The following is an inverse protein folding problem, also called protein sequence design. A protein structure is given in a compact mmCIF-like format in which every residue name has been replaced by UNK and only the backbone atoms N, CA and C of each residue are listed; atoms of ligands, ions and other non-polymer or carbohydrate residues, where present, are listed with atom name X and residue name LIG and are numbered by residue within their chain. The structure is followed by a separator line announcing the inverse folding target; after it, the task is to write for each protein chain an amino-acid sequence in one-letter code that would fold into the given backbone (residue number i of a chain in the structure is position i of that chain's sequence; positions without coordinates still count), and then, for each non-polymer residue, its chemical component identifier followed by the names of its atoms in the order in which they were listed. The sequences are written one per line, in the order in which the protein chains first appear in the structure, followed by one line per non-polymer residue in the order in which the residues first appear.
data_IF_960794314524
#
_entry.id   IF_960794314524
#
_cell.length_a   1.000
_cell.length_b   1.000
_cell.length_c   1.000
_cell.angle_alpha   90.00
_cell.angle_beta   90.00
_cell.angle_gamma   90.00
#
_symmetry.space_group_name_H-M   'P 1'
#
loop_
_entity.id
_entity.type
_entity.pdbx_description
1 polymer ?
#
# COMPACT_ATOMS: atom_id res chain seq x y z
N UNK A 1 -5.17 4.22 40.34
CA UNK A 1 -5.52 4.90 38.75
C UNK A 1 -4.44 4.44 37.65
N UNK A 2 -5.42 3.43 36.73
CA UNK A 2 -6.17 3.78 35.20
C UNK A 2 -4.82 4.41 34.82
N UNK A 3 -4.63 3.88 34.03
CA UNK A 3 -4.28 3.90 32.28
C UNK A 3 -4.03 2.23 31.65
N UNK A 4 -4.98 1.04 31.69
CA UNK A 4 -5.49 0.98 30.44
C UNK A 4 -4.72 0.95 29.42
N UNK A 5 -4.63 -0.61 29.07
CA UNK A 5 -5.36 -1.54 28.75
C UNK A 5 -5.96 -1.53 27.78
N UNK A 6 -5.07 -1.09 26.38
CA UNK A 6 -5.98 -1.00 25.08
C UNK A 6 -5.40 -1.78 24.03
N UNK A 7 -4.72 -2.73 23.85
CA UNK A 7 -4.38 -3.52 22.99
C UNK A 7 -5.62 -3.86 22.73
N UNK A 8 -6.39 -3.14 21.83
CA UNK A 8 -7.49 -3.43 20.82
C UNK A 8 -6.75 -3.67 19.63
N UNK A 9 -6.63 -4.85 19.12
CA UNK A 9 -7.97 -6.05 19.26
C UNK A 9 -8.81 -5.31 17.90
N UNK A 10 -8.00 -4.74 16.84
CA UNK A 10 -8.82 -4.50 15.77
C UNK A 10 -9.48 -6.00 14.83
N UNK A 11 -9.57 -6.56 15.53
CA UNK A 11 -10.69 -7.67 14.88
C UNK A 11 -12.05 -7.43 15.32
N UNK A 12 -12.59 -6.89 14.77
CA UNK A 12 -14.25 -6.75 14.72
C UNK A 12 -14.08 -5.85 13.16
N UNK A 13 -14.31 -6.97 12.39
CA UNK A 13 -14.86 -7.06 10.59
C UNK A 13 -15.80 -8.17 11.07
N UNK A 14 -16.54 -7.64 11.89
CA UNK A 14 -18.15 -8.24 12.15
C UNK A 14 -18.90 -7.93 12.42
N UNK A 15 -19.32 -7.41 11.43
CA UNK A 15 -21.15 -6.53 11.11
C UNK A 15 -21.58 -6.76 9.68
N UNK A 16 -22.03 -7.34 9.17
CA UNK A 16 -23.08 -6.69 7.97
C UNK A 16 -22.43 -6.69 6.51
N UNK A 17 -21.40 -7.49 6.04
CA UNK A 17 -20.92 -7.23 4.52
C UNK A 17 -21.72 -8.76 3.55
N UNK A 18 -23.04 -7.96 3.66
CA UNK A 18 -23.41 -9.06 2.30
C UNK A 18 -23.99 -8.12 1.01
N UNK A 19 -23.43 -6.88 0.53
CA UNK A 19 -23.61 -6.48 -0.13
C UNK A 19 -22.78 -5.51 -0.81
N UNK A 20 -21.52 -4.84 -0.16
CA UNK A 20 -20.55 -3.90 -0.86
C UNK A 20 -19.16 -4.90 -1.05
N UNK A 21 -19.27 -5.68 -1.95
CA UNK A 21 -17.87 -6.30 -2.72
C UNK A 21 -17.20 -5.08 -3.65
N UNK A 22 -17.63 -4.13 -3.94
CA UNK A 22 -17.61 -2.47 -5.01
C UNK A 22 -17.28 -1.81 -3.87
N UNK A 23 -17.57 -1.87 -2.87
CA UNK A 23 -17.06 -0.54 -2.49
C UNK A 23 -16.13 -0.52 -1.27
N UNK A 24 -15.30 -1.87 -0.58
CA UNK A 24 -14.44 -2.77 0.12
C UNK A 24 -13.12 -2.92 -1.01
N UNK A 25 -13.50 -2.82 -1.88
CA UNK A 25 -12.35 -3.09 -3.29
C UNK A 25 -11.61 -1.96 -3.82
N UNK A 26 -12.76 -0.82 -3.84
CA UNK A 26 -12.47 0.48 -4.06
C UNK A 26 -11.51 1.15 -2.97
N UNK A 27 -11.97 1.05 -1.87
CA UNK A 27 -11.05 1.49 -0.87
C UNK A 27 -9.85 0.88 -0.38
N UNK A 28 -9.58 -0.30 -0.94
CA UNK A 28 -8.23 -0.89 -1.26
C UNK A 28 -7.78 -0.18 -2.13
N UNK A 29 -8.04 -0.72 -3.98
CA UNK A 29 -7.95 -0.07 -4.43
C UNK A 29 -7.11 1.17 -4.43
N UNK A 30 -8.11 2.35 -3.91
CA UNK A 30 -7.33 3.59 -3.33
C UNK A 30 -6.10 4.03 -2.70
N UNK A 31 -6.08 2.86 -1.04
CA UNK A 31 -5.23 2.46 -0.83
C UNK A 31 -3.75 1.92 -0.98
N UNK A 32 -3.77 1.17 -2.36
CA UNK A 32 -3.01 0.60 -3.46
C UNK A 32 -2.21 1.42 -4.19
N UNK A 33 -3.31 2.55 -4.98
CA UNK A 33 -2.33 3.63 -5.79
C UNK A 33 -1.98 4.82 -4.85
N UNK A 34 -2.40 4.82 -3.45
CA UNK A 34 -1.76 5.69 -2.75
C UNK A 34 -0.08 5.55 -2.08
N UNK A 35 -0.21 4.07 -1.52
CA UNK A 35 1.25 3.36 -1.30
C UNK A 35 2.10 3.52 -2.76
N UNK A 36 1.48 3.32 -3.84
CA UNK A 36 2.20 3.38 -5.14
C UNK A 36 2.46 4.95 -5.35
N UNK A 37 1.72 5.75 -5.52
CA UNK A 37 2.31 7.29 -5.40
C UNK A 37 2.99 7.43 -4.51
N UNK A 38 2.90 6.80 -3.44
CA UNK A 38 3.96 7.52 -2.20
C UNK A 38 5.51 6.83 -2.49
N UNK A 39 5.33 5.62 -3.16
CA UNK A 39 6.86 5.21 -3.69
C UNK A 39 7.42 6.13 -4.66
N UNK A 40 6.53 6.22 -5.84
CA UNK A 40 6.32 6.90 -7.20
C UNK A 40 7.71 8.43 -6.40
N UNK A 41 6.73 9.20 -5.85
CA UNK A 41 7.11 10.67 -5.14
C UNK A 41 8.56 10.34 -4.46
N UNK A 42 8.70 9.26 -3.65
CA UNK A 42 9.90 9.18 -2.81
C UNK A 42 11.30 8.59 -3.68
N UNK A 43 10.89 7.86 -4.85
CA UNK A 43 12.33 7.47 -5.72
C UNK A 43 12.00 8.61 -6.74
N UNK A 44 11.39 9.68 -7.13
CA UNK A 44 11.45 10.80 -7.47
C UNK A 44 12.72 11.75 -6.71
N UNK A 45 12.54 12.26 -5.59
CA UNK A 45 12.77 12.62 -4.73
C UNK A 45 14.65 12.30 -4.75
N UNK A 46 14.42 10.87 -4.32
CA UNK A 46 15.92 10.32 -4.35
C UNK A 46 16.85 10.61 -5.51
N UNK A 47 16.18 10.73 -6.89
CA UNK A 47 16.70 10.74 -8.07
C UNK A 47 16.97 12.08 -8.21
N UNK A 48 16.08 13.07 -7.82
CA UNK A 48 16.49 14.66 -8.19
C UNK A 48 17.97 15.08 -7.31
N UNK A 49 17.67 14.05 -5.92
CA UNK A 49 18.83 14.93 -5.15
C UNK A 49 20.22 14.91 -5.28
N UNK A 50 20.42 13.46 -6.39
CA UNK A 50 21.29 12.67 -6.88
C UNK A 50 21.67 13.01 -7.98
N UNK A 51 20.97 13.83 -9.03
CA UNK A 51 20.79 14.32 -10.74
C UNK A 51 22.36 14.95 -11.18
N UNK A 52 22.73 14.23 -11.77
CA UNK A 52 24.11 15.07 -12.28
C UNK A 52 25.28 15.00 -11.07
N UNK A 53 24.81 13.94 -10.13
CA UNK A 53 25.82 14.03 -8.97
C UNK A 53 26.77 12.78 -9.50
N UNK A 54 27.90 12.24 -8.81
CA UNK A 54 28.52 10.93 -8.86
C UNK A 54 28.15 9.90 -8.64
N UNK A 55 27.33 9.50 -7.48
CA UNK A 55 25.92 8.69 -7.54
C UNK A 55 24.51 8.46 -8.37
N UNK A 56 24.48 9.38 -8.97
CA UNK A 56 23.52 9.25 -10.28
C UNK A 56 22.87 8.40 -10.67
N UNK A 57 23.48 6.90 -10.97
CA UNK A 57 23.45 5.99 -11.19
C UNK A 57 22.74 5.18 -10.04
N UNK A 58 24.01 5.04 -8.49
CA UNK A 58 22.97 4.77 -7.39
C UNK A 58 21.66 4.76 -7.10
N UNK A 59 21.64 5.96 -7.03
CA UNK A 59 20.65 6.55 -6.78
C UNK A 59 19.26 6.17 -8.01
N UNK A 60 19.03 6.32 -9.54
CA UNK A 60 18.38 5.65 -9.88
C UNK A 60 18.49 3.69 -9.58
N UNK A 61 18.95 3.26 -9.37
CA UNK A 61 18.78 1.97 -9.30
C UNK A 61 18.32 1.84 -8.07
N UNK A 62 17.99 2.38 -6.99
CA UNK A 62 17.13 3.00 -5.88
C UNK A 62 15.54 3.52 -5.85
N UNK A 63 15.94 4.08 -6.23
CA UNK A 63 14.48 4.28 -7.07
C UNK A 63 13.87 3.28 -7.71
N UNK A 64 14.47 2.93 -8.87
CA UNK A 64 13.64 2.00 -9.23
C UNK A 64 13.50 0.57 -8.12
N UNK A 65 14.18 0.41 -7.59
CA UNK A 65 13.84 -0.44 -6.51
C UNK A 65 12.43 -0.41 -5.62
N UNK A 66 12.25 0.81 -5.29
CA UNK A 66 11.31 1.70 -4.51
C UNK A 66 9.82 1.60 -5.27
N UNK A 67 10.37 2.31 -6.48
CA UNK A 67 9.04 1.74 -7.31
C UNK A 67 8.69 0.47 -7.57
N UNK A 68 9.68 -0.89 -7.84
CA UNK A 68 8.98 -1.85 -8.12
C UNK A 68 8.42 -2.46 -6.93
N UNK A 69 8.72 -1.99 -5.56
CA UNK A 69 8.22 -2.53 -4.19
C UNK A 69 6.77 -1.87 -3.62
N UNK A 70 6.76 -0.74 -4.24
CA UNK A 70 5.67 0.25 -4.47
C UNK A 70 4.46 -1.03 -5.60
N UNK A 71 4.87 -1.43 -6.61
CA UNK A 71 3.76 -1.98 -7.60
C UNK A 71 3.51 -3.34 -6.84
N UNK A 72 4.83 -3.89 -6.24
CA UNK A 72 4.08 -5.05 -5.97
C UNK A 72 3.60 -5.47 -4.64
N UNK A 73 3.92 -3.86 -3.45
CA UNK A 73 2.26 -3.97 -2.81
C UNK A 73 1.31 -3.89 -3.05
N UNK A 74 1.23 -2.24 -4.21
CA UNK A 74 -0.03 -2.27 -4.99
C UNK A 74 -0.77 -3.58 -5.13
N UNK A 75 0.07 -3.97 -5.93
CA UNK A 75 -0.83 -5.79 -7.17
C UNK A 75 -0.81 -6.80 -5.62
N UNK A 76 -0.05 -6.91 -4.40
CA UNK A 76 -0.26 -7.99 -3.42
C UNK A 76 -1.67 -7.62 -2.66
N UNK A 77 -2.15 -6.38 -2.70
CA UNK A 77 -3.35 -6.23 -1.56
C UNK A 77 -4.60 -5.68 -2.74
N UNK A 78 -4.12 -5.51 -4.53
CA UNK A 78 -5.62 -5.77 -5.08
C UNK A 78 -5.68 -7.45 -5.32
N UNK A 79 -4.79 -8.07 -4.95
CA UNK A 79 -4.72 -9.43 -5.45
C UNK A 79 -5.66 -9.84 -4.01
N UNK A 80 -5.28 -10.02 -2.97
CA UNK A 80 -6.03 -10.11 -1.47
C UNK A 80 -7.35 -9.96 -1.69
N UNK A 81 -7.79 -8.46 -1.87
CA UNK A 81 -8.98 -7.77 -2.06
C UNK A 81 -10.12 -8.23 -3.03
N UNK A 82 -9.61 -8.86 -3.83
CA UNK A 82 -10.10 -9.77 -5.39
C UNK A 82 -10.27 -11.07 -4.42
N UNK A 83 -9.43 -12.12 -4.32
CA UNK A 83 -9.68 -13.58 -3.51
C UNK A 83 -10.45 -13.17 -2.05
N UNK A 84 -10.71 -12.45 -1.42
CA UNK A 84 -11.32 -12.25 -0.39
C UNK A 84 -13.04 -11.55 -0.64
N UNK A 85 -13.08 -11.27 -1.93
CA UNK A 85 -14.16 -10.69 -2.79
C UNK A 85 -14.43 -11.85 -3.56
N UNK A 86 -13.69 -12.87 -3.81
CA UNK A 86 -14.12 -14.19 -4.80
C UNK A 86 -14.27 -15.14 -3.96
N UNK A 87 -14.48 -15.35 -2.76
CA UNK A 87 -14.84 -16.14 -2.24
C UNK A 87 -16.47 -16.36 -1.51
N UNK A 88 -17.37 -16.96 -2.47
CA UNK A 88 -18.22 -16.92 -2.05
C UNK A 88 -18.82 -17.46 -0.48
N UNK A 89 -19.13 -16.57 0.00
CA UNK A 89 -19.94 -16.57 1.06
C UNK A 89 -21.32 -17.70 1.13
#
# INVERSE_FOLDING_TARGET
MKMLAMIAGLAVVGCGLTACNSKAQNEVDQIANGIDKRAEANADILEASEAGGPNAEAAKEQADAIRRQGEETKDHLKKEARELGSVPR
#
